data_IF_471724536741
#
_entry.id   IF_471724536741
#
_cell.length_a   1.000
_cell.length_b   1.000
_cell.length_c   1.000
_cell.angle_alpha   90.00
_cell.angle_beta   90.00
_cell.angle_gamma   90.00
#
_symmetry.space_group_name_H-M   'P 1'
#
loop_
_entity.id
_entity.type
_entity.pdbx_description
1 polymer ?
#
# COMPACT_ATOMS: atom_id res chain seq x y z
N UNK A 1 -10.05 -10.55 -0.31
CA UNK A 1 -10.77 -8.97 -1.11
C UNK A 1 -9.85 -8.55 -2.12
N UNK A 2 -8.92 -9.56 -2.87
CA UNK A 2 -7.95 -9.15 -4.06
C UNK A 2 -7.12 -7.59 -3.59
N UNK A 3 -6.39 -7.13 -4.38
CA UNK A 3 -5.44 -6.41 -4.79
C UNK A 3 -5.88 -5.33 -5.37
N UNK A 4 -5.25 -3.66 -5.29
CA UNK A 4 -5.36 -3.32 -6.18
C UNK A 4 -4.75 -2.34 -6.10
N UNK A 5 -4.61 -1.03 -7.40
CA UNK A 5 -3.71 0.08 -6.41
C UNK A 5 -4.26 1.52 -7.27
N UNK A 6 -3.40 2.43 -7.04
CA UNK A 6 -4.37 3.59 -7.71
C UNK A 6 -2.54 4.18 -8.13
N UNK A 7 -3.01 4.84 -9.61
CA UNK A 7 -2.15 6.09 -9.63
C UNK A 7 -2.50 7.06 -10.01
N UNK A 8 -2.03 8.15 -9.44
CA UNK A 8 -2.10 10.21 -9.41
C UNK A 8 -1.26 10.64 -10.51
N UNK A 9 -1.70 11.59 -11.46
CA UNK A 9 -0.96 12.12 -12.48
C UNK A 9 -1.53 13.72 -12.81
N UNK A 10 -0.90 14.23 -12.86
CA UNK A 10 -1.43 16.39 -13.74
C UNK A 10 -1.28 15.73 -14.77
N UNK A 11 -0.65 14.79 -15.42
CA UNK A 11 -0.53 14.55 -17.12
C UNK A 11 -2.10 13.85 -17.43
N UNK A 12 -2.80 14.72 -18.50
CA UNK A 12 -3.87 13.98 -19.02
C UNK A 12 -3.84 13.19 -20.06
N UNK A 13 -2.30 12.92 -20.66
CA UNK A 13 -2.12 12.25 -21.95
C UNK A 13 -1.51 10.65 -21.16
N UNK A 14 -0.92 10.85 -20.23
CA UNK A 14 -0.55 9.72 -19.36
C UNK A 14 -1.91 9.11 -18.48
N UNK A 15 -2.83 10.36 -18.19
CA UNK A 15 -4.13 9.52 -17.54
C UNK A 15 -5.01 8.82 -18.29
N UNK A 16 -4.73 9.41 -19.42
CA UNK A 16 -6.00 8.55 -20.57
C UNK A 16 -4.98 6.93 -21.45
N UNK A 17 -3.97 7.53 -21.26
CA UNK A 17 -2.69 5.92 -21.38
C UNK A 17 -3.15 4.90 -20.59
N UNK A 18 -3.05 5.67 -19.18
CA UNK A 18 -3.10 4.30 -18.59
C UNK A 18 -4.30 3.74 -18.15
N UNK A 19 -5.57 4.52 -18.63
CA UNK A 19 -6.89 4.21 -18.20
C UNK A 19 -7.28 3.45 -19.54
N UNK A 20 -6.89 3.08 -20.65
CA UNK A 20 -6.95 2.65 -22.04
C UNK A 20 -6.09 1.35 -22.15
N UNK A 21 -4.83 1.34 -21.25
CA UNK A 21 -3.89 -0.31 -21.08
C UNK A 21 -5.12 -0.87 -20.09
N UNK A 22 -5.42 -0.40 -19.03
CA UNK A 22 -5.95 -0.97 -17.97
C UNK A 22 -7.28 -1.59 -18.45
N UNK A 23 -7.91 -0.82 -19.28
CA UNK A 23 -9.14 -1.33 -20.24
C UNK A 23 -8.95 -2.14 -21.36
N UNK A 24 -8.13 -3.13 -21.52
CA UNK A 24 -7.68 -4.38 -22.55
C UNK A 24 -7.20 -3.01 -23.53
N UNK A 25 -6.88 -2.16 -23.26
CA UNK A 25 -5.96 -1.08 -24.74
C UNK A 25 -7.57 -0.25 -24.91
N UNK A 26 -8.21 0.04 -24.69
CA UNK A 26 -9.67 0.82 -25.11
C UNK A 26 -9.52 1.86 -25.31
N UNK A 27 -9.36 2.70 -25.79
CA UNK A 27 -9.72 3.92 -26.00
C UNK A 27 -11.29 4.66 -26.43
N UNK A 28 -11.77 3.81 -27.17
CA UNK A 28 -13.45 4.07 -27.41
C UNK A 28 -14.09 2.58 -27.01
N UNK A 29 -15.21 2.10 -26.61
CA UNK A 29 -16.10 0.86 -26.84
C UNK A 29 -15.82 0.20 -28.66
N UNK A 30 -15.29 -1.13 -27.68
CA UNK A 30 -14.57 -2.00 -29.16
C UNK A 30 -13.57 -1.93 -29.58
N UNK A 31 -12.89 -0.48 -29.77
CA UNK A 31 -11.99 0.20 -30.54
C UNK A 31 -10.46 -0.27 -29.46
N UNK A 32 -9.29 -1.60 -29.92
CA UNK A 32 -8.57 -1.64 -29.10
C UNK A 32 -6.79 -0.57 -29.61
N UNK A 33 -6.72 0.41 -29.35
CA UNK A 33 -5.37 1.09 -30.08
C UNK A 33 -4.01 0.40 -29.32
N UNK A 34 -4.10 -0.09 -28.19
CA UNK A 34 -2.56 -0.78 -27.86
C UNK A 34 -2.92 -1.79 -27.04
N UNK A 35 -1.85 -2.30 -26.94
CA UNK A 35 -2.04 -3.67 -25.80
C UNK A 35 -2.33 -3.43 -24.25
N UNK A 36 -3.22 -4.18 -23.80
CA UNK A 36 -3.59 -3.46 -22.57
C UNK A 36 -4.14 -4.93 -21.91
N UNK A 37 -4.39 -4.57 -20.28
CA UNK A 37 -4.93 -5.94 -19.47
C UNK A 37 -6.35 -5.57 -19.00
N UNK A 38 -7.04 -6.73 -18.35
CA UNK A 38 -7.99 -5.79 -17.49
C UNK A 38 -7.40 -5.53 -16.18
N UNK A 39 -7.41 -4.33 -15.93
CA UNK A 39 -6.43 -3.85 -14.35
C UNK A 39 -7.53 -3.10 -14.23
N UNK A 40 -9.16 -3.66 -13.40
CA UNK A 40 -10.13 -2.56 -12.90
C UNK A 40 -10.06 -2.55 -11.36
N UNK A 41 -10.52 -1.78 -10.56
CA UNK A 41 -11.37 -1.52 -9.32
C UNK A 41 -12.66 -2.25 -9.71
N UNK A 42 -13.31 -3.55 -9.17
CA UNK A 42 -14.45 -3.78 -9.02
C UNK A 42 -15.47 -2.70 -7.78
N UNK A 43 -16.57 -2.17 -8.64
CA UNK A 43 -17.25 -1.90 -7.86
C UNK A 43 -17.90 -2.02 -6.13
N UNK A 44 -17.66 -3.00 -5.80
CA UNK A 44 -17.81 -4.19 -4.53
C UNK A 44 -16.57 -3.62 -3.72
N UNK A 45 -15.28 -3.68 -4.15
CA UNK A 45 -13.93 -3.21 -3.44
C UNK A 45 -13.76 -1.92 -3.32
N UNK A 46 -14.57 -1.09 -4.46
CA UNK A 46 -14.51 0.20 -4.39
C UNK A 46 -15.61 0.60 -3.29
N UNK A 47 -16.59 0.04 -2.75
CA UNK A 47 -17.99 0.36 -2.01
C UNK A 47 -16.77 0.08 -0.18
N UNK A 48 -16.21 -1.18 -0.66
CA UNK A 48 -15.40 -1.40 0.78
C UNK A 48 -14.57 -0.72 1.26
N UNK A 49 -13.40 0.07 0.25
CA UNK A 49 -12.91 1.04 -0.13
C UNK A 49 -13.17 2.42 0.58
N UNK A 50 -14.56 3.09 0.12
CA UNK A 50 -15.03 4.08 0.73
C UNK A 50 -15.24 4.15 2.51
N UNK A 51 -15.74 3.01 2.93
CA UNK A 51 -15.62 2.49 4.09
C UNK A 51 -14.55 2.55 5.23
N UNK A 52 -13.69 2.10 4.78
CA UNK A 52 -12.56 2.14 5.03
C UNK A 52 -11.76 3.38 5.12
N UNK A 53 -11.63 3.90 4.28
CA UNK A 53 -11.31 5.19 4.13
C UNK A 53 -11.80 6.39 5.09
N UNK A 54 -12.94 6.24 5.55
CA UNK A 54 -13.28 6.79 6.84
C UNK A 54 -12.48 6.74 8.05
N UNK A 55 -11.57 5.63 8.03
CA UNK A 55 -10.84 5.34 9.01
C UNK A 55 -9.47 5.15 9.28
N UNK A 56 -9.31 5.37 7.80
CA UNK A 56 -7.43 5.58 7.57
C UNK A 56 -6.65 5.93 8.64
N UNK A 57 -7.14 7.26 8.89
CA UNK A 57 -5.83 8.01 9.59
C UNK A 57 -5.66 7.61 10.85
N UNK A 58 -7.10 7.14 11.75
CA UNK A 58 -7.73 6.68 12.88
C UNK A 58 -6.65 5.35 13.18
N UNK A 59 -6.55 4.20 11.97
CA UNK A 59 -6.37 3.11 11.92
C UNK A 59 -4.49 3.56 11.69
N UNK A 60 -3.62 4.51 10.95
CA UNK A 60 -2.64 4.37 10.60
C UNK A 60 -1.70 5.33 11.92
N UNK A 61 -2.81 6.14 13.22
CA UNK A 61 -2.30 6.45 14.47
C UNK A 61 -1.87 5.08 15.35
N UNK A 62 -2.91 4.25 15.20
CA UNK A 62 -3.10 3.27 16.06
C UNK A 62 -1.94 2.44 15.22
N UNK A 63 -1.73 2.06 14.73
CA UNK A 63 -0.22 1.39 13.94
C UNK A 63 1.01 2.03 14.48
N UNK A 64 1.14 3.40 14.37
CA UNK A 64 2.13 4.01 15.14
C UNK A 64 2.34 3.97 16.52
N UNK A 65 1.01 4.08 17.57
CA UNK A 65 1.47 3.79 18.64
C UNK A 65 2.12 2.17 18.83
N UNK A 66 1.65 1.48 18.11
CA UNK A 66 1.79 -0.21 18.27
C UNK A 66 3.24 -0.36 17.98
N UNK A 67 3.81 1.03 16.73
CA UNK A 67 5.30 0.35 16.14
C UNK A 67 6.50 1.62 17.41
N UNK A 68 5.66 2.55 17.87
CA UNK A 68 6.02 3.13 19.10
C UNK A 68 6.62 2.19 19.94
N UNK A 69 5.34 1.13 20.76
CA UNK A 69 5.85 0.38 21.45
C UNK A 69 6.45 -0.45 21.68
N UNK A 70 6.87 -1.26 19.99
CA UNK A 70 7.77 -2.49 19.83
C UNK A 70 9.57 -1.45 19.81
N UNK A 71 9.33 -0.50 19.58
CA UNK A 71 10.82 0.22 19.10
C UNK A 71 11.25 0.37 20.89
N UNK A 72 10.33 0.72 21.78
CA UNK A 72 10.95 1.22 23.45
C UNK A 72 10.59 -0.50 24.05
N UNK A 73 9.84 -1.41 23.76
CA UNK A 73 10.29 -2.11 24.58
C UNK A 73 10.99 -3.75 24.02
N UNK A 74 11.27 -3.98 23.17
CA UNK A 74 12.58 -4.46 22.35
C UNK A 74 13.78 -4.38 22.71
N UNK A 75 13.73 -5.50 23.84
CA UNK A 75 15.49 -5.01 24.02
C UNK A 75 16.31 -6.20 23.53
N UNK A 76 16.12 -7.30 23.13
CA UNK A 76 16.86 -8.44 22.29
C UNK A 76 17.89 -7.56 21.39
N UNK A 77 19.25 -7.41 21.75
CA UNK A 77 20.58 -6.81 20.97
C UNK A 77 20.81 -7.85 19.94
N UNK A 78 20.04 -9.21 19.86
CA UNK A 78 20.42 -9.86 18.53
C UNK A 78 19.25 -9.29 17.12
N UNK A 79 18.12 -8.22 17.67
CA UNK A 79 17.55 -7.97 16.69
C UNK A 79 17.59 -6.12 16.84
N UNK A 80 17.47 -6.35 14.86
CA UNK A 80 17.94 -4.38 14.69
C UNK A 80 16.35 -4.08 14.66
N UNK A 81 15.93 -3.11 15.06
CA UNK A 81 14.95 -2.49 14.98
C UNK A 81 14.77 -1.38 13.61
N UNK A 82 13.64 -1.40 12.74
CA UNK A 82 13.94 -0.22 12.02
C UNK A 82 13.65 1.26 12.99
N UNK A 83 14.17 2.59 12.15
CA UNK A 83 14.30 3.43 12.53
C UNK A 83 13.03 4.24 12.57
N UNK A 84 12.77 5.20 13.80
CA UNK A 84 11.79 5.73 13.52
C UNK A 84 12.08 7.09 12.93
N UNK A 85 11.43 7.27 12.22
CA UNK A 85 11.30 8.89 11.09
C UNK A 85 11.40 9.84 11.91
N UNK A 86 11.83 10.66 11.23
CA UNK A 86 12.12 11.98 12.00
C UNK A 86 10.58 12.74 11.95
N UNK A 87 9.53 12.83 11.01
CA UNK A 87 8.69 13.05 10.83
C UNK A 87 7.47 12.17 10.86
N UNK A 88 7.10 11.95 12.11
CA UNK A 88 5.66 10.97 12.01
C UNK A 88 4.93 10.51 10.92
N UNK A 89 4.56 11.38 10.34
CA UNK A 89 3.76 11.36 8.65
C UNK A 89 4.92 10.68 7.66
N UNK A 90 5.76 10.20 7.64
CA UNK A 90 6.26 9.71 6.90
C UNK A 90 6.40 8.18 6.61
N UNK A 91 5.72 7.87 8.07
CA UNK A 91 5.72 6.38 8.04
C UNK A 91 4.27 5.41 8.57
N UNK A 92 3.51 4.95 7.94
CA UNK A 92 2.37 4.35 8.21
C UNK A 92 2.36 2.89 8.76
N UNK A 93 3.72 2.61 9.13
CA UNK A 93 4.31 0.99 9.66
C UNK A 93 2.90 -0.05 9.57
N UNK A 94 2.67 0.26 7.82
CA UNK A 94 2.01 -0.98 7.53
C UNK A 94 2.61 -2.46 7.76
N UNK A 95 4.02 -2.56 7.75
CA UNK A 95 4.76 -3.60 8.21
C UNK A 95 5.62 -3.44 9.15
N UNK A 96 6.03 -3.89 10.53
CA UNK A 96 7.25 -3.79 11.18
C UNK A 96 7.97 -4.73 11.35
N UNK A 97 9.35 -4.40 10.11
CA UNK A 97 10.02 -5.37 9.77
C UNK A 97 11.31 -5.57 10.79
N UNK A 98 12.06 -6.23 11.42
CA UNK A 98 13.48 -6.40 12.29
C UNK A 98 14.18 -7.01 11.31
N UNK A 99 14.95 -7.01 11.50
CA UNK A 99 16.21 -7.80 10.73
C UNK A 99 17.11 -8.40 12.00
N UNK A 100 17.45 -9.77 11.48
CA UNK A 100 18.78 -10.50 12.90
C UNK A 100 18.96 -11.36 11.52
N UNK A 101 20.00 -12.00 12.12
CA UNK A 101 21.04 -12.78 11.53
C UNK A 101 20.40 -14.45 11.35
N UNK A 102 19.77 -14.94 12.65
CA UNK A 102 19.44 -16.13 12.93
C UNK A 102 17.94 -15.66 12.38
N UNK A 103 17.31 -15.52 11.13
CA UNK A 103 16.27 -15.11 10.98
C UNK A 103 14.91 -16.47 10.98
N UNK A 104 15.62 -17.17 10.82
CA UNK A 104 14.78 -18.79 11.07
C UNK A 104 14.67 -19.31 12.62
N UNK A 105 15.20 -19.28 13.41
CA UNK A 105 15.35 -19.64 14.62
C UNK A 105 14.13 -18.68 15.29
N UNK A 106 14.27 -17.27 14.95
CA UNK A 106 13.56 -16.16 15.13
C UNK A 106 11.98 -16.37 14.80
N UNK A 107 11.45 -17.31 13.73
CA UNK A 107 10.37 -17.65 13.05
C UNK A 107 9.87 -19.27 13.61
N UNK A 108 10.74 -19.73 14.39
CA UNK A 108 10.26 -21.37 14.86
C UNK A 108 9.82 -20.76 16.41
#
# INVERSE_FOLDING_TARGET
MGDAGAITTNDEQLASRVQAIANYGSSEKYIHDVLGVNSRLDEIQAAVLNVKMKYLDSENDKRRIVAGFYINEIRNKKIILPQMPQNIDEHVWHLFVVRCEHRNDLQA
#
